data_IF_966461025065
#
_entry.id   IF_966461025065
#
_cell.length_a   1.000
_cell.length_b   1.000
_cell.length_c   1.000
_cell.angle_alpha   90.00
_cell.angle_beta   90.00
_cell.angle_gamma   90.00
#
_symmetry.space_group_name_H-M   'P 1'
#
loop_
_entity.id
_entity.type
_entity.pdbx_description
1 polymer ?
#
# COMPACT_ATOMS: atom_id res chain seq x y z
N UNK A 1 12.46 15.61 11.37
CA UNK A 1 11.09 15.21 11.62
C UNK A 1 10.67 14.83 10.47
N UNK A 2 11.22 13.37 10.08
CA UNK A 2 10.70 13.24 8.52
C UNK A 2 9.16 12.83 8.41
N UNK A 3 8.10 14.39 7.77
CA UNK A 3 6.81 14.07 7.33
C UNK A 3 6.86 12.80 5.71
N UNK A 4 6.24 11.73 6.45
CA UNK A 4 5.85 10.48 5.14
C UNK A 4 4.85 11.41 4.51
N UNK A 5 5.25 12.21 3.27
CA UNK A 5 4.61 13.00 1.95
C UNK A 5 4.53 11.98 1.22
N UNK A 6 3.41 10.97 1.22
CA UNK A 6 2.44 10.46 0.43
C UNK A 6 1.43 11.54 -0.04
N UNK A 7 1.27 12.66 -0.66
CA UNK A 7 0.64 13.30 -1.46
C UNK A 7 -0.41 12.59 -2.13
N UNK A 8 -1.51 11.97 -1.52
CA UNK A 8 -2.28 11.74 -2.42
C UNK A 8 -2.81 10.02 -2.02
N UNK A 9 -2.20 9.62 -0.86
CA UNK A 9 -2.15 7.93 -0.44
C UNK A 9 -2.93 8.08 0.78
N UNK A 10 -4.19 7.33 1.02
CA UNK A 10 -4.97 7.12 2.43
C UNK A 10 -3.72 6.45 3.22
N UNK A 11 -3.46 7.23 4.60
CA UNK A 11 -2.15 6.14 5.33
C UNK A 11 -3.93 6.17 6.76
N UNK A 12 -5.07 5.41 6.26
CA UNK A 12 -5.81 5.37 7.88
C UNK A 12 -5.80 4.55 8.60
N UNK A 13 -5.37 3.16 7.65
CA UNK A 13 -6.06 1.87 8.25
C UNK A 13 -4.66 0.66 8.08
N UNK A 14 -4.44 0.10 9.10
CA UNK A 14 -3.15 -1.44 8.59
C UNK A 14 -4.09 -2.36 7.49
N UNK A 15 -2.86 -2.22 6.56
CA UNK A 15 -3.59 -2.76 5.19
C UNK A 15 -4.03 -3.88 5.25
N UNK A 16 -5.17 -4.53 4.34
CA UNK A 16 -5.71 -6.59 4.57
C UNK A 16 -4.79 -7.41 3.84
N UNK A 17 -3.50 -7.68 4.28
CA UNK A 17 -2.84 -8.28 3.77
C UNK A 17 -2.98 -9.51 3.82
N UNK A 18 -3.93 -9.83 4.87
CA UNK A 18 -4.36 -11.62 4.36
C UNK A 18 -5.81 -11.77 3.17
N UNK A 19 -6.24 -10.31 2.67
CA UNK A 19 -7.14 -10.62 1.75
C UNK A 19 -6.57 -10.56 0.23
N UNK A 20 -4.92 -10.57 0.41
CA UNK A 20 -4.36 -10.83 -0.87
C UNK A 20 -3.83 -12.12 -1.66
N UNK A 21 -4.53 -13.06 -1.22
CA UNK A 21 -4.20 -14.24 -1.99
C UNK A 21 -3.50 -14.49 -3.35
N UNK A 22 -2.72 -15.41 -3.57
CA UNK A 22 -1.92 -15.65 -4.99
C UNK A 22 -3.09 -15.96 -5.61
N UNK A 23 -2.75 -15.67 -7.20
CA UNK A 23 -1.79 -15.58 -7.71
C UNK A 23 -1.35 -14.41 -8.19
N UNK A 24 -1.80 -13.17 -7.67
CA UNK A 24 -1.84 -11.95 -7.88
C UNK A 24 -2.48 -10.54 -7.62
N UNK A 25 -2.06 -9.62 -7.99
CA UNK A 25 -2.45 -8.25 -7.20
C UNK A 25 -3.69 -7.88 -8.75
N UNK A 26 -4.63 -7.52 -8.55
CA UNK A 26 -5.85 -7.08 -8.90
C UNK A 26 -4.72 -5.35 -9.92
N UNK A 27 -5.57 -5.10 -11.09
CA UNK A 27 -4.30 -3.43 -11.71
C UNK A 27 -5.33 -2.45 -11.07
N UNK A 28 -6.25 -2.27 -10.39
CA UNK A 28 -6.86 -1.36 -9.75
C UNK A 28 -6.07 -0.62 -9.39
N UNK A 29 -6.18 0.79 -9.16
CA UNK A 29 -5.16 1.93 -8.70
C UNK A 29 -6.16 3.08 -7.81
N UNK A 30 -5.15 2.01 -6.92
CA UNK A 30 -6.22 3.04 -5.48
C UNK A 30 -5.06 3.08 -4.33
N UNK A 31 -4.03 4.33 -4.40
CA UNK A 31 -2.55 4.54 -4.10
C UNK A 31 -2.90 4.60 -2.39
N UNK A 32 -2.06 3.67 -1.73
CA UNK A 32 -1.67 3.85 -0.34
C UNK A 32 -0.69 4.14 0.07
N UNK A 33 -0.14 4.73 1.25
CA UNK A 33 1.28 4.87 1.73
C UNK A 33 1.54 4.26 2.20
N UNK A 34 3.17 3.37 2.27
CA UNK A 34 3.69 2.71 3.01
C UNK A 34 4.06 3.40 4.36
N UNK A 35 4.65 2.55 5.37
CA UNK A 35 5.10 2.70 6.71
C UNK A 35 6.81 3.52 6.08
N UNK A 36 7.03 3.09 5.40
CA UNK A 36 8.75 3.48 4.49
C UNK A 36 7.89 4.77 4.17
N UNK A 37 7.25 5.20 3.68
CA UNK A 37 7.29 6.25 3.22
C UNK A 37 7.24 6.60 1.39
N UNK A 38 6.60 5.15 0.90
CA UNK A 38 6.71 5.24 -0.40
C UNK A 38 5.31 4.80 -0.91
N UNK A 39 4.86 5.82 -2.17
CA UNK A 39 3.62 5.25 -2.57
C UNK A 39 3.34 3.97 -3.11
N UNK A 40 2.31 2.98 -3.06
CA UNK A 40 2.15 1.76 -3.56
C UNK A 40 0.76 1.95 -4.77
N UNK A 41 0.49 1.22 -5.64
CA UNK A 41 -0.04 1.63 -6.87
C UNK A 41 -1.80 1.25 -5.78
N UNK A 42 -1.69 -0.05 -5.01
CA UNK A 42 -2.88 -0.45 -4.22
C UNK A 42 -2.24 -1.16 -2.90
N UNK A 43 -3.03 -1.86 -2.04
CA UNK A 43 -2.83 -1.91 -1.20
C UNK A 43 -2.33 -3.48 -1.04
N UNK A 44 -2.89 -4.55 -2.41
CA UNK A 44 -1.90 -5.74 -2.50
C UNK A 44 -0.28 -5.30 -3.11
N UNK A 45 -0.23 -4.70 -3.75
CA UNK A 45 1.39 -4.50 -4.06
C UNK A 45 2.07 -3.60 -2.64
N UNK A 46 1.28 -3.28 -2.15
CA UNK A 46 2.01 -2.90 -0.93
C UNK A 46 2.54 -3.90 0.27
N UNK A 47 1.49 -4.88 0.71
CA UNK A 47 1.39 -6.15 0.96
C UNK A 47 2.56 -7.61 0.67
N UNK A 48 2.66 -7.23 -0.57
CA UNK A 48 3.83 -7.93 -1.61
C UNK A 48 5.16 -7.29 -1.24
N UNK A 49 5.49 -6.11 -1.58
CA UNK A 49 6.36 -5.09 -0.98
C UNK A 49 7.01 -4.92 -0.03
N UNK A 50 6.03 -5.55 1.10
CA UNK A 50 6.50 -5.01 2.51
C UNK A 50 6.84 -6.33 3.09
N UNK A 51 6.60 -7.75 2.85
CA UNK A 51 6.55 -8.55 2.85
C UNK A 51 7.81 -9.01 3.99
#
# INVERSE_FOLDING_TARGET
AGLLWCPGAVATFPPACYKYGMPGCPRDYNPVCGTDGETYSNECVLCLSNR
#
